data_IF_454939717789
#
_entry.id   IF_454939717789
#
_cell.length_a   1.000
_cell.length_b   1.000
_cell.length_c   1.000
_cell.angle_alpha   90.00
_cell.angle_beta   90.00
_cell.angle_gamma   90.00
#
_symmetry.space_group_name_H-M   'P 1'
#
loop_
_entity.id
_entity.type
_entity.pdbx_description
1 polymer ?
#
# COMPACT_ATOMS: atom_id res chain seq x y z
N UNK A 1 -0.84 -2.26 22.45
CA UNK A 1 -1.05 -1.57 21.05
C UNK A 1 -0.50 -2.54 20.31
N UNK A 2 -1.11 -3.35 19.52
CA UNK A 2 -0.17 -4.47 18.51
C UNK A 2 0.30 -4.11 17.73
N UNK A 3 2.02 -3.82 17.58
CA UNK A 3 2.88 -3.98 16.93
C UNK A 3 2.13 -4.47 15.65
N UNK A 4 2.44 -3.40 14.46
CA UNK A 4 1.99 -4.11 13.06
C UNK A 4 2.64 -5.23 12.53
N UNK A 5 2.67 -6.04 12.29
CA UNK A 5 3.98 -6.74 11.81
C UNK A 5 4.37 -6.23 10.91
N UNK A 6 5.78 -6.51 10.84
CA UNK A 6 7.18 -5.63 10.48
C UNK A 6 7.33 -6.12 9.05
N UNK A 7 6.84 -7.48 9.06
CA UNK A 7 6.99 -8.41 7.31
C UNK A 7 6.08 -7.50 6.35
N UNK A 8 4.40 -7.99 6.87
CA UNK A 8 3.56 -7.34 6.59
C UNK A 8 3.46 -6.11 6.22
N UNK A 9 4.47 -5.00 7.07
CA UNK A 9 4.30 -3.68 6.64
C UNK A 9 5.57 -3.45 5.59
N UNK A 10 7.13 -3.86 4.91
CA UNK A 10 7.53 -4.74 4.29
C UNK A 10 6.89 -4.41 3.08
N UNK A 11 6.16 -5.51 2.93
CA UNK A 11 5.59 -5.79 1.77
C UNK A 11 4.09 -5.42 1.25
N UNK A 12 3.81 -4.27 2.27
CA UNK A 12 2.77 -3.76 1.96
C UNK A 12 3.35 -2.34 1.12
N UNK A 13 4.13 -1.79 2.11
CA UNK A 13 5.46 -0.59 1.26
C UNK A 13 5.71 -1.03 -0.48
N UNK A 14 6.45 -2.77 -0.48
CA UNK A 14 6.62 -2.71 -1.75
C UNK A 14 5.73 -2.51 -2.86
N UNK A 15 4.37 -3.28 -2.38
CA UNK A 15 2.91 -3.15 -2.70
C UNK A 15 2.59 -1.75 -3.66
N UNK A 16 2.46 -1.00 -2.60
CA UNK A 16 2.54 0.78 -3.11
C UNK A 16 3.63 1.42 -4.07
N UNK A 17 4.29 0.66 -3.69
CA UNK A 17 5.35 1.34 -5.03
C UNK A 17 5.29 0.66 -6.05
N UNK A 18 4.85 -0.74 -6.35
CA UNK A 18 4.83 -1.51 -7.44
C UNK A 18 3.48 -1.13 -8.06
N UNK A 19 2.22 -0.91 -7.61
CA UNK A 19 0.79 -0.83 -8.02
C UNK A 19 0.63 0.67 -7.87
N UNK A 20 0.88 1.35 -7.22
CA UNK A 20 0.53 2.57 -7.09
C UNK A 20 1.95 3.96 -7.46
N UNK A 21 3.28 3.56 -7.52
CA UNK A 21 4.34 4.39 -7.50
C UNK A 21 4.17 5.43 -6.50
N UNK A 22 4.11 4.84 -4.78
CA UNK A 22 4.00 5.80 -4.07
C UNK A 22 5.45 5.34 -2.59
N UNK A 23 5.45 5.73 -1.75
CA UNK A 23 5.97 5.96 -1.02
C UNK A 23 4.80 5.97 0.35
N UNK A 24 4.99 5.27 1.27
CA UNK A 24 3.83 5.29 2.46
C UNK A 24 3.80 6.52 2.82
N UNK A 25 5.54 6.86 3.18
CA UNK A 25 5.63 8.43 3.86
C UNK A 25 5.47 9.36 2.58
N UNK A 26 5.72 9.59 1.49
CA UNK A 26 5.19 10.43 0.70
C UNK A 26 3.53 10.64 0.73
N UNK A 27 3.11 9.77 0.51
CA UNK A 27 1.58 9.65 0.94
C UNK A 27 0.80 9.67 2.50
N UNK A 28 1.76 10.08 3.40
CA UNK A 28 1.14 10.39 4.68
C UNK A 28 0.71 9.25 5.70
N UNK A 29 1.13 8.04 4.66
CA UNK A 29 0.52 6.95 5.55
C UNK A 29 1.15 6.20 6.58
N UNK A 30 0.39 6.31 8.02
CA UNK A 30 0.68 6.46 9.53
C UNK A 30 0.56 4.62 9.59
N UNK A 31 1.36 3.79 10.56
CA UNK A 31 0.83 2.66 10.96
C UNK A 31 -0.60 2.62 11.54
N UNK A 32 -1.31 3.50 11.61
CA UNK A 32 -2.71 3.42 12.03
C UNK A 32 -3.35 3.47 10.85
N UNK A 33 -2.87 4.45 9.54
CA UNK A 33 -3.66 3.95 8.59
C UNK A 33 -3.71 2.68 8.08
N UNK A 34 -1.90 2.31 7.97
CA UNK A 34 -2.19 1.46 7.71
C UNK A 34 -2.80 -0.16 8.63
N UNK A 35 -2.82 0.05 9.37
CA UNK A 35 -3.68 -1.56 10.28
C UNK A 35 -4.75 -1.51 9.61
N UNK A 36 -5.45 -0.44 9.20
CA UNK A 36 -6.77 -0.50 8.74
C UNK A 36 -7.35 -1.68 7.69
N UNK A 37 -5.79 -2.12 6.87
CA UNK A 37 -5.43 -2.98 5.57
C UNK A 37 -5.12 -4.23 6.19
N UNK A 38 -4.69 -4.41 7.68
CA UNK A 38 -3.57 -5.43 7.69
C UNK A 38 -4.29 -6.62 8.41
N UNK A 39 -5.88 -6.49 7.86
CA UNK A 39 -6.71 -7.93 7.83
C UNK A 39 -6.63 -8.35 6.63
N UNK A 40 -6.10 -7.77 5.19
CA UNK A 40 -5.81 -7.78 4.08
C UNK A 40 -4.14 -8.37 3.58
N UNK A 41 -3.77 -9.70 2.50
CA UNK A 41 -2.65 -9.53 2.33
C UNK A 41 -2.16 -7.97 1.86
N UNK A 42 -0.92 -7.82 1.99
CA UNK A 42 -0.08 -6.73 1.74
C UNK A 42 -1.05 -6.36 -0.09
N UNK A 43 -0.19 -6.82 -0.82
CA UNK A 43 -0.69 -6.80 -2.21
C UNK A 43 -2.33 -6.24 -2.56
N UNK A 44 -3.23 -6.99 -1.37
CA UNK A 44 -4.81 -6.25 -1.63
C UNK A 44 -4.99 -5.47 -0.81
N UNK A 45 -4.11 -5.33 0.24
CA UNK A 45 -4.08 -3.82 0.58
C UNK A 45 -3.53 -2.41 -0.04
N UNK A 46 -2.95 -2.65 -1.08
CA UNK A 46 -2.03 -1.46 -0.96
C UNK A 46 -3.22 -1.53 -2.65
N UNK A 47 -3.84 -2.61 -3.21
CA UNK A 47 -4.84 -1.88 -4.15
C UNK A 47 -5.74 -1.28 -3.53
N UNK A 48 -6.60 -1.63 -2.25
CA UNK A 48 -7.55 -1.33 -1.76
C UNK A 48 -7.74 0.23 -1.25
N UNK A 49 -6.20 0.18 -1.00
CA UNK A 49 -5.46 1.51 -0.35
C UNK A 49 -5.64 2.50 -1.64
N UNK A 50 -5.27 2.23 -2.78
CA UNK A 50 -5.65 3.11 -4.15
C UNK A 50 -6.83 3.24 -4.77
N UNK A 51 -7.74 2.40 -4.30
CA UNK A 51 -9.14 2.89 -4.86
C UNK A 51 -9.89 3.57 -3.25
N UNK A 52 -9.51 3.23 -2.21
CA UNK A 52 -10.29 4.32 -1.43
C UNK A 52 -9.81 5.87 -1.78
N UNK A 53 -8.45 5.90 -2.11
CA UNK A 53 -8.57 7.38 -2.14
C UNK A 53 -7.47 7.64 -3.71
N UNK A 54 -8.39 6.92 -4.32
CA UNK A 54 -8.92 7.34 -5.73
C UNK A 54 -7.50 7.54 -6.63
N UNK A 55 -6.54 7.02 -6.47
CA UNK A 55 -5.27 6.73 -6.78
C UNK A 55 -4.64 6.34 -8.51
N UNK A 56 -4.70 6.91 -9.31
CA UNK A 56 -4.09 5.76 -10.26
C UNK A 56 -3.21 4.99 -10.41
N UNK A 57 -3.41 3.74 -10.65
CA UNK A 57 -2.49 2.70 -11.01
C UNK A 57 -1.49 2.71 -11.29
N UNK A 58 -0.33 2.33 -11.18
CA UNK A 58 0.69 2.02 -12.13
C UNK A 58 0.25 1.53 -13.67
N UNK A 59 0.05 2.23 -14.76
CA UNK A 59 -0.09 1.41 -16.02
C UNK A 59 1.06 1.04 -16.62
N UNK A 60 1.31 -0.11 -15.84
CA UNK A 60 2.73 -0.44 -16.72
C UNK A 60 3.15 -0.98 -18.00
N UNK A 61 1.58 -1.20 -18.78
CA UNK A 61 1.35 -1.75 -20.35
C UNK A 61 1.47 -0.07 -21.15
N UNK A 62 1.99 1.08 -20.91
CA UNK A 62 2.29 2.07 -21.77
C UNK A 62 3.80 2.39 -22.15
N UNK A 63 4.81 1.29 -21.69
CA UNK A 63 6.27 0.98 -21.94
C UNK A 63 6.56 -0.09 -22.58
N UNK A 64 5.22 -0.84 -22.85
CA UNK A 64 5.49 -1.87 -24.27
C UNK A 64 5.20 -1.64 -25.74
#
# INVERSE_FOLDING_TARGET
>A
MSDLDATWLMEFDKALQEHLAIARHDAGITDEVARRYADLPPDEAALQYGEDYDLQRVNRDWLS
#
